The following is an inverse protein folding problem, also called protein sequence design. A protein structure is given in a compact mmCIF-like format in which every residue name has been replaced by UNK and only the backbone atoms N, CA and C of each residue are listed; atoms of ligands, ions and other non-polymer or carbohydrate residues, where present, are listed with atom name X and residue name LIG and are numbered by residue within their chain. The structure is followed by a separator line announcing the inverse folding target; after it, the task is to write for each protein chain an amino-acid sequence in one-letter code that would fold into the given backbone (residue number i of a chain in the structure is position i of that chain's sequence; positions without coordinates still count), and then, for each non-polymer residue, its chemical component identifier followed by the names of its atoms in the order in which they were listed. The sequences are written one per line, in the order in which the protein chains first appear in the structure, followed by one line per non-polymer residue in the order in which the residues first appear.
data_IF_204563802022
#
_entry.id   IF_204563802022
#
_cell.length_a   1.000
_cell.length_b   1.000
_cell.length_c   1.000
_cell.angle_alpha   90.00
_cell.angle_beta   90.00
_cell.angle_gamma   90.00
#
_symmetry.space_group_name_H-M   'P 1'
#
loop_
_entity.id
_entity.type
_entity.pdbx_description
1 polymer ?
#
# COMPACT_ATOMS: atom_id res chain seq x y z
N UNK A 1 8.70 39.60 4.92
CA UNK A 1 8.05 38.34 4.91
C UNK A 1 7.89 38.51 3.36
N UNK A 2 8.48 38.06 2.23
CA UNK A 2 8.16 38.01 1.04
C UNK A 2 7.90 36.42 0.79
N UNK A 3 6.47 36.56 -0.49
CA UNK A 3 6.53 35.36 -0.44
C UNK A 3 6.97 34.81 -1.09
N UNK A 4 7.85 33.51 -0.84
CA UNK A 4 8.37 32.60 -1.79
C UNK A 4 7.96 32.38 -3.18
N UNK A 5 8.24 32.15 -4.69
CA UNK A 5 7.93 32.25 -5.72
C UNK A 5 7.75 31.05 -6.03
N UNK A 6 6.23 30.77 -6.61
CA UNK A 6 5.85 29.40 -6.85
C UNK A 6 6.65 28.63 -7.93
N UNK A 7 7.47 27.62 -7.94
CA UNK A 7 8.10 27.09 -8.95
C UNK A 7 7.11 26.75 -10.28
N UNK A 8 7.19 27.55 -11.00
CA UNK A 8 6.66 27.67 -12.39
C UNK A 8 7.26 26.22 -12.68
N UNK A 9 5.94 25.18 -13.44
CA UNK A 9 6.62 23.44 -13.62
C UNK A 9 7.25 23.53 -14.58
N UNK A 10 8.34 23.84 -15.23
CA UNK A 10 9.03 24.08 -16.60
C UNK A 10 8.52 23.02 -17.04
N UNK A 11 7.71 23.90 -18.38
CA UNK A 11 7.07 22.68 -19.80
C UNK A 11 8.16 21.49 -20.26
N UNK A 12 9.25 21.50 -19.61
CA UNK A 12 9.99 20.42 -19.88
C UNK A 12 10.91 19.97 -18.74
N UNK A 13 9.73 19.47 -18.54
CA UNK A 13 10.51 18.21 -17.05
C UNK A 13 10.41 16.81 -18.06
N UNK A 14 11.50 15.95 -18.00
CA UNK A 14 11.55 14.79 -18.97
C UNK A 14 11.14 13.47 -18.05
N UNK A 15 10.36 14.01 -17.17
CA UNK A 15 9.29 12.99 -16.07
C UNK A 15 10.22 12.14 -15.42
N UNK A 16 9.74 10.94 -15.29
CA UNK A 16 10.17 9.60 -14.40
C UNK A 16 10.55 9.03 -15.52
N UNK A 17 11.50 8.05 -15.59
CA UNK A 17 11.32 6.97 -16.58
C UNK A 17 10.93 5.89 -15.57
N UNK A 18 10.35 4.55 -16.65
CA UNK A 18 9.41 4.00 -15.97
C UNK A 18 10.18 2.75 -15.87
N UNK A 19 9.87 2.20 -14.38
CA UNK A 19 10.83 1.40 -13.30
C UNK A 19 9.93 -0.06 -13.89
N UNK A 20 10.72 -0.96 -13.72
CA UNK A 20 10.27 -2.23 -13.61
C UNK A 20 9.22 -2.33 -12.05
N UNK A 21 8.13 -3.12 -12.16
CA UNK A 21 7.20 -3.24 -10.84
C UNK A 21 7.77 -3.81 -9.73
N UNK A 22 8.92 -5.10 -9.84
CA UNK A 22 9.62 -5.39 -9.42
C UNK A 22 10.36 -4.77 -8.77
N UNK A 23 11.19 -3.57 -9.20
CA UNK A 23 12.00 -2.68 -8.18
C UNK A 23 10.89 -1.27 -7.39
N UNK A 24 9.81 -0.99 -7.65
CA UNK A 24 8.99 -0.63 -7.09
C UNK A 24 8.93 -0.84 -6.13
N UNK A 25 8.35 -2.33 -6.27
CA UNK A 25 7.99 -3.10 -4.85
C UNK A 25 9.18 -3.32 -4.09
N UNK A 26 10.87 -3.59 -4.64
CA UNK A 26 12.16 -3.37 -3.88
C UNK A 26 12.29 -2.06 -3.27
N UNK A 27 11.86 -0.36 -3.87
CA UNK A 27 11.73 0.44 -3.06
C UNK A 27 11.18 0.77 -1.60
N UNK A 28 9.99 -0.32 -1.66
CA UNK A 28 8.75 0.00 -0.91
C UNK A 28 8.84 -1.49 0.17
N UNK A 29 10.23 -2.29 0.52
CA UNK A 29 10.12 -3.81 0.86
C UNK A 29 9.97 -4.15 2.21
N UNK A 30 10.36 -2.60 3.09
CA UNK A 30 9.97 -2.62 4.19
C UNK A 30 8.98 -2.52 4.48
N UNK A 31 7.95 -2.09 3.75
CA UNK A 31 6.30 -1.64 3.94
C UNK A 31 5.89 -2.93 3.56
N UNK A 32 6.26 -3.28 2.26
CA UNK A 32 5.46 -4.76 1.80
C UNK A 32 5.75 -6.03 3.16
N UNK A 33 6.87 -6.05 3.46
CA UNK A 33 7.42 -6.75 4.57
C UNK A 33 6.75 -6.91 5.77
N UNK A 34 6.22 -5.15 6.26
CA UNK A 34 5.54 -5.04 7.65
C UNK A 34 3.94 -5.51 6.86
N UNK A 35 3.70 -5.30 5.68
CA UNK A 35 2.26 -5.91 5.12
C UNK A 35 2.26 -7.48 5.19
N UNK A 36 3.12 -7.96 5.14
CA UNK A 36 3.19 -10.12 4.87
C UNK A 36 3.05 -9.94 6.42
N UNK A 37 3.77 -9.45 6.87
CA UNK A 37 3.84 -10.08 8.73
C UNK A 37 2.43 -9.83 9.39
N UNK A 38 2.06 -8.65 9.14
CA UNK A 38 0.27 -8.32 9.36
C UNK A 38 -0.64 -9.21 8.94
N UNK A 39 -0.32 -9.66 7.74
CA UNK A 39 -1.14 -10.39 7.21
C UNK A 39 -1.16 -11.92 8.12
N UNK A 40 -0.23 -12.52 8.48
CA UNK A 40 -0.03 -13.30 9.51
C UNK A 40 -0.35 -14.54 8.43
N UNK A 41 -0.14 -14.84 7.27
CA UNK A 41 -0.68 -16.00 5.90
C UNK A 41 0.86 -16.34 5.63
N UNK A 42 0.87 -17.63 5.17
CA UNK A 42 1.37 -18.66 4.65
C UNK A 42 2.48 -17.70 3.35
N UNK A 43 3.13 -18.38 3.36
CA UNK A 43 3.94 -17.51 1.99
C UNK A 43 3.22 -17.96 0.93
N UNK A 44 2.88 -19.03 0.41
CA UNK A 44 1.99 -19.62 -0.68
C UNK A 44 0.53 -18.64 -0.87
N UNK A 45 0.24 -18.56 0.54
CA UNK A 45 -1.26 -18.00 1.05
C UNK A 45 -0.93 -16.40 0.42
N UNK A 46 0.10 -16.08 0.83
CA UNK A 46 0.26 -14.32 0.68
C UNK A 46 0.49 -14.02 -1.06
N UNK A 47 1.68 -15.14 -1.73
CA UNK A 47 1.70 -15.18 -2.94
C UNK A 47 0.58 -15.27 -4.11
N UNK A 48 -0.65 -15.95 -3.31
CA UNK A 48 -1.37 -16.14 -4.44
C UNK A 48 -2.64 -14.96 -3.96
N UNK A 49 -2.52 -14.08 -2.87
CA UNK A 49 -3.89 -13.54 -2.69
C UNK A 49 -3.58 -12.06 -2.40
N UNK A 50 -2.45 -11.79 -1.75
CA UNK A 50 -1.99 -10.47 -1.85
C UNK A 50 -0.75 -9.75 -2.68
N UNK A 51 0.03 -10.87 -3.11
CA UNK A 51 0.79 -10.25 -4.13
C UNK A 51 0.81 -9.82 -5.13
N UNK A 52 -0.39 -10.48 -5.94
CA UNK A 52 -0.72 -9.58 -6.87
C UNK A 52 -1.89 -8.54 -6.98
N UNK A 53 -2.12 -8.07 -6.19
CA UNK A 53 -2.95 -6.90 -5.51
C UNK A 53 -1.75 -5.92 -5.53
N UNK A 54 -0.69 -5.77 -4.92
CA UNK A 54 0.50 -5.51 -4.55
C UNK A 54 1.37 -5.05 -5.92
N UNK A 55 1.38 -5.93 -7.08
CA UNK A 55 1.89 -5.99 -8.29
C UNK A 55 0.74 -5.04 -8.86
N UNK A 56 -0.61 -5.06 -8.93
CA UNK A 56 -1.43 -4.46 -9.56
C UNK A 56 -1.81 -2.67 -9.43
N UNK A 57 -1.10 -2.67 -7.75
CA UNK A 57 -1.16 -1.03 -7.34
C UNK A 57 -0.62 -0.28 -8.25
N UNK A 58 1.24 -1.22 -7.86
CA UNK A 58 2.24 -0.44 -8.15
C UNK A 58 2.65 -0.31 -9.26
N UNK A 59 1.99 -1.24 -11.06
CA UNK A 59 1.51 -0.88 -11.74
C UNK A 59 1.02 0.46 -12.13
N UNK A 60 -0.14 0.34 -11.21
CA UNK A 60 -1.06 1.82 -11.60
C UNK A 60 -0.68 2.99 -11.61
N UNK A 61 -0.17 3.02 -9.87
CA UNK A 61 0.01 3.93 -9.40
C UNK A 61 1.43 4.42 -9.72
N UNK A 62 2.67 3.81 -10.02
CA UNK A 62 4.08 3.15 -10.57
C UNK A 62 4.97 4.62 -9.54
N UNK A 63 5.24 5.81 -10.54
CA UNK A 63 5.99 6.66 -9.93
C UNK A 63 5.26 7.86 -9.56
N UNK A 64 4.11 8.06 -9.75
CA UNK A 64 3.04 9.42 -9.35
C UNK A 64 3.40 9.29 -7.84
N UNK A 65 3.66 11.35 -8.11
CA UNK A 65 3.38 11.68 -6.11
C UNK A 65 2.25 11.90 -6.33
N UNK A 66 2.03 11.10 -4.63
CA UNK A 66 0.60 11.94 -4.07
C UNK A 66 -0.22 13.15 -3.82
N UNK A 67 0.99 13.76 -3.65
CA UNK A 67 1.03 15.83 -3.32
C UNK A 67 1.81 16.12 -4.38
N UNK A 68 1.66 17.49 -4.08
CA UNK A 68 2.25 18.94 -5.06
C UNK A 68 3.60 19.26 -4.38
N UNK A 69 3.53 19.53 -3.27
CA UNK A 69 4.62 19.88 -2.88
C UNK A 69 4.58 19.77 -1.23
N UNK A 70 4.45 18.23 -0.43
CA UNK A 70 4.61 17.60 1.13
C UNK A 70 4.96 16.53 1.00
N UNK A 71 4.80 15.68 2.34
CA UNK A 71 5.62 14.64 2.38
C UNK A 71 5.18 13.16 1.08
N UNK A 72 4.54 13.47 0.41
CA UNK A 72 4.33 12.46 -0.85
C UNK A 72 4.67 13.26 -1.91
N UNK A 73 5.27 13.80 -1.96
CA UNK A 73 5.54 14.55 -3.44
C UNK A 73 6.58 13.84 -4.29
N UNK A 74 7.90 13.26 -3.87
CA UNK A 74 8.42 12.35 -4.54
C UNK A 74 7.84 11.37 -5.40
N UNK A 75 8.89 10.80 -6.56
CA UNK A 75 8.79 9.85 -6.81
C UNK A 75 7.65 8.27 -6.04
N UNK A 76 7.07 7.58 -6.85
CA UNK A 76 6.65 6.84 -5.57
C UNK A 76 5.77 7.03 -4.87
N UNK A 77 5.22 8.44 -4.77
CA UNK A 77 4.80 8.90 -3.50
C UNK A 77 3.56 8.02 -3.50
N UNK A 78 2.69 8.30 -4.14
CA UNK A 78 1.40 7.70 -4.50
C UNK A 78 1.13 6.38 -4.06
N UNK A 79 2.39 5.62 -4.57
CA UNK A 79 2.78 3.78 -3.83
C UNK A 79 2.66 4.19 -2.86
N UNK A 80 3.83 4.46 -2.18
CA UNK A 80 4.03 4.53 -0.53
C UNK A 80 3.13 4.84 0.38
N UNK A 81 2.28 6.16 -0.12
CA UNK A 81 0.77 6.47 0.80
C UNK A 81 0.10 5.34 0.83
N UNK A 82 -0.38 4.51 0.04
CA UNK A 82 -2.06 3.97 -0.41
C UNK A 82 -1.03 2.34 0.37
N UNK A 83 -0.01 2.04 0.59
CA UNK A 83 1.01 1.04 0.95
C UNK A 83 0.56 1.36 2.05
N UNK A 84 1.01 2.63 3.10
CA UNK A 84 0.77 3.10 4.38
C UNK A 84 -0.94 2.92 4.44
N UNK A 85 -1.40 3.17 4.17
CA UNK A 85 -2.99 3.07 4.12
C UNK A 85 -3.35 1.81 4.51
N UNK A 86 -3.02 1.09 3.46
CA UNK A 86 -3.40 -0.83 3.90
C UNK A 86 -2.91 -0.86 4.91
N UNK A 87 -1.90 -0.85 5.19
CA UNK A 87 -1.06 -1.10 6.48
C UNK A 87 -1.57 -1.52 7.75
N UNK A 88 -2.03 0.49 8.32
CA UNK A 88 -2.59 1.01 8.72
C UNK A 88 -3.72 0.22 9.35
N UNK A 89 -4.73 0.41 8.03
CA UNK A 89 -6.29 -0.65 8.40
C UNK A 89 -6.12 -1.56 8.56
N UNK A 90 -5.27 -2.13 8.15
CA UNK A 90 -5.07 -3.89 8.26
C UNK A 90 -4.72 -4.07 9.88
N UNK A 91 -3.51 -3.01 10.43
CA UNK A 91 -3.46 -3.10 11.88
C UNK A 91 -4.77 -2.76 12.75
N UNK A 92 -5.48 -2.21 12.46
CA UNK A 92 -6.49 -1.92 12.49
C UNK A 92 -7.80 -3.16 12.90
N UNK A 93 -7.37 -4.11 12.14
CA UNK A 93 -8.72 -5.34 12.05
C UNK A 93 -8.03 -6.32 13.53
N UNK A 94 -6.85 -6.18 13.84
CA UNK A 94 -6.04 -6.97 15.33
C UNK A 94 -6.82 -6.50 16.27
N UNK A 95 -6.98 -5.20 16.46
CA UNK A 95 -8.05 -4.39 17.74
C UNK A 95 -9.61 -5.00 17.33
N UNK A 96 -10.12 -5.45 16.31
CA UNK A 96 -11.78 -5.68 16.31
C UNK A 96 -11.93 -7.30 16.19
N UNK A 97 -12.59 -7.98 17.17
CA UNK A 97 -13.69 -9.30 17.44
C UNK A 97 -14.08 -9.11 16.05
N UNK A 98 -14.12 -9.40 15.41
CA UNK A 98 -14.56 -9.88 13.45
C UNK A 98 -15.43 -11.07 14.57
N UNK A 99 -16.80 -11.13 14.07
CA UNK A 99 -18.07 -12.46 14.58
C UNK A 99 -17.95 -12.41 16.00
N UNK A 100 -18.03 -11.96 17.03
CA UNK A 100 -17.96 -12.07 18.39
C UNK A 100 -19.46 -12.89 18.92
N UNK A 101 -20.15 -13.75 18.33
CA UNK A 101 -21.22 -14.15 18.74
C UNK A 101 -20.92 -15.37 17.66
N UNK A 102 -20.32 -15.78 16.77
CA UNK A 102 -19.85 -16.77 16.06
C UNK A 102 -18.74 -17.78 16.91
N UNK A 103 -18.84 -18.86 16.11
CA UNK A 103 -18.04 -20.57 16.71
C UNK A 103 -16.46 -19.73 16.05
N UNK A 104 -15.64 -20.84 16.52
CA UNK A 104 -14.40 -20.80 16.61
C UNK A 104 -14.24 -21.11 15.10
N UNK A 105 -14.66 -21.79 14.49
CA UNK A 105 -14.59 -22.48 12.87
C UNK A 105 -15.20 -21.36 12.22
N UNK A 106 -16.19 -20.29 12.43
CA UNK A 106 -16.53 -19.65 11.39
C UNK A 106 -15.47 -18.36 11.45
N UNK A 107 -15.08 -17.77 12.16
CA UNK A 107 -13.84 -16.87 12.83
C UNK A 107 -12.92 -17.40 12.20
N UNK A 108 -12.17 -18.51 11.84
CA UNK A 108 -11.05 -19.08 11.41
C UNK A 108 -11.34 -18.38 9.83
N UNK A 109 -12.93 -18.76 8.89
CA UNK A 109 -13.02 -18.69 7.89
C UNK A 109 -13.36 -17.29 7.49
N UNK A 110 -13.65 -16.67 8.17
CA UNK A 110 -14.00 -15.00 8.41
C UNK A 110 -13.13 -13.94 8.23
N UNK A 111 -12.30 -14.52 9.42
CA UNK A 111 -11.13 -13.16 10.14
C UNK A 111 -9.76 -12.80 8.45
N UNK A 112 -9.42 -13.88 7.55
CA UNK A 112 -9.05 -13.83 6.58
C UNK A 112 -9.56 -12.88 5.68
N UNK A 113 -10.97 -13.19 5.36
CA UNK A 113 -11.89 -12.65 4.27
C UNK A 113 -11.54 -10.75 4.61
N UNK A 114 -11.88 -10.56 5.82
CA UNK A 114 -12.26 -9.21 6.30
C UNK A 114 -10.72 -8.37 6.10
N UNK A 115 -9.58 -9.29 6.57
CA UNK A 115 -8.42 -8.63 6.69
C UNK A 115 -7.91 -8.11 5.51
N UNK A 116 -8.14 -8.77 4.11
CA UNK A 116 -8.02 -8.93 3.02
C UNK A 116 -8.90 -7.48 2.45
N UNK A 117 -10.08 -7.78 2.82
CA UNK A 117 -11.02 -6.36 2.64
C UNK A 117 -10.79 -5.02 2.92
N UNK A 118 -10.55 -5.08 4.48
CA UNK A 118 -10.20 -3.79 4.97
C UNK A 118 -8.62 -3.53 4.20
N UNK A 119 -7.84 -4.49 4.06
CA UNK A 119 -6.31 -3.71 3.33
C UNK A 119 -7.03 -2.85 1.96
N UNK A 120 -7.84 -3.68 0.95
CA UNK A 120 -8.21 -3.18 -0.31
C UNK A 120 -9.74 -1.63 -0.61
N UNK A 121 -10.24 -1.77 0.54
CA UNK A 121 -11.09 -0.92 0.97
C UNK A 121 -10.75 0.68 0.84
#
# INVERSE_FOLDING_TARGET
MSPSPLTAFAATDPGFPALPVADLLASADNLVSSIRLCFGLSRDAFDTEVQPLLQRYASYVHLLPATADNYFSSPAGLLNLGLEVGFYSLQGTDAHIFSGRSTISARRQLEPRWRLATFIG
#
